data_IF_992906580104
#
_entry.id   IF_992906580104
#
_cell.length_a   1.000
_cell.length_b   1.000
_cell.length_c   1.000
_cell.angle_alpha   90.00
_cell.angle_beta   90.00
_cell.angle_gamma   90.00
#
_symmetry.space_group_name_H-M   'P 1'
#
loop_
_entity.id
_entity.type
_entity.pdbx_description
1 polymer ?
#
# COMPACT_ATOMS: atom_id res chain seq x y z
N UNK A 1 -30.20 -2.91 60.73
CA UNK A 1 -29.24 -2.76 59.49
C UNK A 1 -28.66 -3.69 59.80
N UNK A 2 -27.92 -4.75 58.94
CA UNK A 2 -27.22 -5.91 58.50
C UNK A 2 -27.24 -6.88 57.14
N UNK A 3 -26.73 -6.12 55.99
CA UNK A 3 -26.65 -6.25 54.94
C UNK A 3 -25.26 -7.90 54.89
N UNK A 4 -25.83 -8.75 54.49
CA UNK A 4 -25.15 -10.00 54.39
C UNK A 4 -24.69 -9.75 52.80
N UNK A 5 -23.27 -9.88 52.58
CA UNK A 5 -22.68 -9.91 51.60
C UNK A 5 -22.50 -11.99 51.13
N UNK A 6 -22.86 -11.99 50.02
CA UNK A 6 -22.98 -13.11 49.43
C UNK A 6 -21.70 -12.94 48.18
N UNK A 7 -20.69 -14.10 48.14
CA UNK A 7 -19.64 -13.63 47.62
C UNK A 7 -19.90 -14.88 46.54
N UNK A 8 -19.63 -14.42 45.04
CA UNK A 8 -19.82 -15.88 44.13
C UNK A 8 -18.44 -16.01 43.54
N UNK A 9 -18.08 -17.44 44.03
CA UNK A 9 -16.95 -17.45 42.76
C UNK A 9 -17.27 -17.78 41.60
N UNK A 10 -16.16 -17.37 40.75
CA UNK A 10 -16.47 -17.72 39.37
C UNK A 10 -14.79 -18.40 39.08
N UNK A 11 -15.01 -19.53 38.52
CA UNK A 11 -13.83 -20.64 38.12
C UNK A 11 -13.73 -19.97 36.52
N UNK A 12 -12.31 -19.33 36.87
CA UNK A 12 -11.69 -19.69 34.98
C UNK A 12 -11.29 -21.20 34.36
N UNK A 13 -11.79 -21.23 33.59
CA UNK A 13 -11.21 -21.87 32.47
C UNK A 13 -10.40 -21.87 31.87
N UNK A 14 -8.86 -22.47 31.95
CA UNK A 14 -7.45 -22.03 31.23
C UNK A 14 -7.87 -23.37 30.13
N UNK A 15 -7.67 -22.95 28.84
CA UNK A 15 -7.23 -24.14 27.86
C UNK A 15 -6.23 -23.46 27.05
N UNK A 16 -5.20 -24.67 27.19
CA UNK A 16 -4.01 -24.53 26.39
C UNK A 16 -4.58 -25.11 25.18
N UNK A 17 -3.81 -24.72 23.78
CA UNK A 17 -3.76 -25.49 22.39
C UNK A 17 -3.22 -25.93 22.23
N UNK A 18 -3.40 -27.90 22.38
CA UNK A 18 -2.94 -28.84 22.27
C UNK A 18 -2.33 -28.84 20.69
N UNK A 19 -1.08 -29.09 20.34
CA UNK A 19 -0.17 -29.79 19.27
C UNK A 19 -0.64 -30.39 18.72
N UNK A 20 -1.03 -30.76 17.46
CA UNK A 20 -0.83 -31.91 16.61
C UNK A 20 -0.34 -31.95 15.39
N UNK A 21 0.44 -32.12 14.94
CA UNK A 21 1.10 -32.26 13.48
C UNK A 21 0.88 -33.48 13.44
N UNK A 22 0.27 -34.13 11.60
CA UNK A 22 0.34 -35.50 11.47
C UNK A 22 0.15 -34.87 9.97
N UNK A 23 0.92 -35.71 8.86
CA UNK A 23 1.76 -35.46 7.23
C UNK A 23 0.94 -37.05 6.52
N UNK A 24 0.37 -36.80 5.43
CA UNK A 24 0.62 -38.22 4.85
C UNK A 24 -1.30 -38.73 4.50
N UNK A 25 -1.91 -38.74 3.56
CA UNK A 25 -1.53 -39.72 2.50
C UNK A 25 -2.64 -39.29 1.40
N UNK A 26 -1.92 -39.33 0.03
CA UNK A 26 -2.52 -39.62 -1.76
C UNK A 26 -3.73 -40.54 -1.19
N UNK A 27 -4.60 -40.73 -1.95
CA UNK A 27 -5.59 -41.27 -3.11
C UNK A 27 -6.39 -40.93 -3.74
N UNK A 28 -6.51 -40.74 -5.08
CA UNK A 28 -7.64 -40.77 -6.08
C UNK A 28 -7.91 -42.05 -6.11
N UNK A 29 -9.42 -42.84 -6.64
CA UNK A 29 -10.20 -42.35 -8.02
C UNK A 29 -11.37 -42.61 -8.29
N UNK A 30 -11.35 -42.20 -9.52
CA UNK A 30 -12.07 -42.83 -10.75
C UNK A 30 -13.71 -42.14 -10.73
N UNK A 31 -13.82 -41.11 -11.73
CA UNK A 31 -14.98 -41.06 -12.93
C UNK A 31 -16.67 -41.42 -12.78
N UNK A 32 -16.98 -39.77 -12.44
CA UNK A 32 -17.97 -39.84 -13.53
C UNK A 32 -19.13 -38.42 -14.15
N UNK A 33 -19.28 -38.44 -15.41
CA UNK A 33 -19.76 -37.99 -16.78
C UNK A 33 -20.92 -36.41 -15.47
N UNK A 34 -21.11 -35.78 -16.07
CA UNK A 34 -21.97 -34.78 -16.30
C UNK A 34 -21.78 -33.64 -17.02
N UNK A 35 -21.92 -33.18 -17.88
CA UNK A 35 -21.99 -32.01 -19.20
C UNK A 35 -23.11 -30.89 -18.72
N UNK A 36 -22.14 -29.49 -18.31
CA UNK A 36 -22.96 -28.58 -19.37
C UNK A 36 -22.24 -26.79 -19.20
N UNK A 37 -22.17 -26.54 -20.15
CA UNK A 37 -21.42 -25.34 -20.52
C UNK A 37 -21.70 -24.00 -19.83
N UNK A 38 -20.32 -23.55 -19.85
CA UNK A 38 -20.07 -21.69 -19.16
C UNK A 38 -18.62 -20.91 -19.69
N UNK A 39 -18.97 -20.48 -21.02
CA UNK A 39 -17.71 -20.00 -21.28
C UNK A 39 -16.48 -19.65 -20.02
N UNK A 40 -15.27 -19.83 -21.18
CA UNK A 40 -13.93 -19.02 -21.04
C UNK A 40 -13.94 -17.55 -20.54
N UNK A 41 -14.06 -17.34 -19.24
CA UNK A 41 -13.32 -15.72 -18.81
C UNK A 41 -11.97 -16.25 -18.57
N UNK A 42 -11.22 -15.50 -18.94
CA UNK A 42 -9.75 -16.05 -18.68
C UNK A 42 -9.39 -16.07 -17.14
N UNK A 43 -9.39 -17.46 -16.90
CA UNK A 43 -8.49 -17.07 -15.37
C UNK A 43 -6.78 -17.43 -16.08
N UNK A 44 -6.94 -15.96 -15.51
CA UNK A 44 -5.41 -15.29 -15.74
C UNK A 44 -4.65 -16.56 -14.14
N UNK A 45 -3.90 -17.58 -15.61
CA UNK A 45 -3.18 -18.53 -14.73
C UNK A 45 -2.66 -17.53 -13.30
N UNK A 46 -3.14 -18.01 -11.92
CA UNK A 46 -2.68 -17.86 -11.32
C UNK A 46 -0.95 -18.27 -10.53
N UNK A 47 -0.09 -17.58 -10.97
CA UNK A 47 0.92 -17.66 -10.86
C UNK A 47 1.04 -17.81 -9.46
N UNK A 48 1.91 -18.38 -8.32
CA UNK A 48 2.21 -18.07 -6.92
C UNK A 48 2.78 -16.96 -6.97
N UNK A 49 2.91 -15.76 -7.53
CA UNK A 49 3.98 -15.18 -7.79
C UNK A 49 3.61 -14.11 -6.55
N UNK A 50 4.66 -14.07 -5.64
CA UNK A 50 4.52 -13.41 -4.26
C UNK A 50 4.84 -11.80 -4.96
N UNK A 51 3.96 -11.21 -4.50
CA UNK A 51 4.03 -9.31 -4.74
C UNK A 51 5.34 -9.06 -4.54
N UNK A 52 6.06 -8.19 -4.93
CA UNK A 52 6.86 -7.35 -4.74
C UNK A 52 7.47 -6.42 -3.28
N UNK A 53 6.16 -6.02 -2.95
CA UNK A 53 6.02 -5.33 -1.99
C UNK A 53 5.90 -6.23 -0.80
N UNK A 54 5.34 -7.19 -0.58
CA UNK A 54 5.46 -8.61 0.37
C UNK A 54 7.48 -8.93 0.83
N UNK A 55 7.84 -8.99 -0.93
CA UNK A 55 9.33 -9.21 -0.68
C UNK A 55 9.88 -8.38 0.22
N UNK A 56 9.95 -7.20 -0.73
CA UNK A 56 10.71 -5.90 -0.31
C UNK A 56 10.60 -5.90 1.57
N UNK A 57 9.29 -6.17 1.98
CA UNK A 57 8.73 -5.46 3.36
C UNK A 57 9.20 -6.70 4.47
N UNK A 58 8.92 -8.17 3.93
CA UNK A 58 9.92 -9.13 4.79
C UNK A 58 10.94 -8.84 5.41
N UNK A 59 12.34 -8.56 4.80
CA UNK A 59 13.40 -8.13 5.14
C UNK A 59 13.61 -6.60 5.66
N UNK A 60 12.71 -6.05 6.02
CA UNK A 60 13.00 -4.62 6.21
C UNK A 60 12.17 -4.14 7.09
N UNK A 61 12.65 -3.58 8.35
CA UNK A 61 11.35 -2.99 9.07
C UNK A 61 11.42 -1.37 8.65
N UNK A 62 12.33 -0.81 8.29
CA UNK A 62 11.93 0.81 7.68
C UNK A 62 12.76 1.33 6.27
N UNK A 63 12.25 1.78 6.23
CA UNK A 63 12.56 2.52 4.45
C UNK A 63 12.13 3.77 4.12
N UNK A 64 13.33 4.42 4.18
CA UNK A 64 13.13 6.07 3.62
C UNK A 64 12.44 6.02 2.36
N UNK A 65 11.80 7.21 1.69
CA UNK A 65 11.61 7.50 0.47
C UNK A 65 13.25 8.65 0.42
N UNK A 66 14.07 7.73 -0.80
CA UNK A 66 15.40 8.66 -0.89
C UNK A 66 15.21 9.72 -1.57
N UNK A 67 14.46 10.18 -2.92
CA UNK A 67 14.36 10.94 -3.66
C UNK A 67 12.35 10.48 -4.22
N UNK A 68 12.05 11.93 -4.96
CA UNK A 68 11.05 11.60 -5.47
C UNK A 68 10.43 13.01 -6.66
N UNK A 69 9.81 12.61 -7.41
CA UNK A 69 9.18 13.63 -8.17
C UNK A 69 8.00 14.74 -7.60
N UNK A 70 7.55 14.10 -6.97
CA UNK A 70 6.75 14.83 -6.05
C UNK A 70 7.26 15.73 -5.06
N UNK A 71 7.16 17.09 -5.68
CA UNK A 71 7.65 18.25 -5.39
C UNK A 71 7.00 19.06 -4.23
N UNK A 72 6.05 18.21 -3.37
CA UNK A 72 5.33 18.68 -2.50
C UNK A 72 5.83 17.91 -0.96
N UNK A 73 6.01 16.03 -1.31
CA UNK A 73 6.73 15.48 -0.39
C UNK A 73 7.63 16.28 0.68
N UNK A 74 7.96 15.63 2.12
CA UNK A 74 8.41 15.91 3.08
C UNK A 74 9.58 15.22 3.44
N UNK A 75 10.58 16.23 3.77
CA UNK A 75 12.18 15.86 4.02
C UNK A 75 11.73 14.40 5.00
N UNK A 76 12.48 13.62 5.07
CA UNK A 76 12.35 12.31 6.22
C UNK A 76 11.06 11.83 5.83
N UNK A 77 10.41 11.37 4.35
CA UNK A 77 9.18 10.83 4.25
C UNK A 77 9.31 9.48 4.15
N UNK A 78 8.67 8.48 4.87
CA UNK A 78 9.36 7.27 4.81
C UNK A 78 8.01 6.32 5.52
N UNK A 79 8.43 4.93 5.55
CA UNK A 79 7.22 4.13 6.27
C UNK A 79 8.49 2.93 7.28
N UNK A 80 7.06 2.67 8.24
CA UNK A 80 8.20 2.10 9.43
C UNK A 80 6.97 0.57 9.45
N UNK A 81 7.86 -0.58 8.97
CA UNK A 81 6.30 -1.39 9.06
C UNK A 81 6.12 -2.05 10.47
N UNK A 82 4.80 -1.97 10.78
CA UNK A 82 4.45 -2.41 12.27
C UNK A 82 4.33 -4.24 11.90
N UNK A 83 3.79 -4.71 11.44
CA UNK A 83 3.38 -5.88 10.79
C UNK A 83 3.17 -6.44 9.45
N UNK A 84 3.35 -7.83 9.07
CA UNK A 84 3.18 -8.06 7.36
C UNK A 84 2.43 -9.32 7.88
N UNK A 85 1.83 -9.89 6.48
CA UNK A 85 1.17 -11.35 6.08
C UNK A 85 0.71 -11.21 4.22
N UNK A 86 0.05 -12.29 4.46
CA UNK A 86 0.29 -12.65 2.71
C UNK A 86 -1.16 -11.73 2.03
N UNK A 87 -1.86 -10.94 2.85
CA UNK A 87 -1.94 -9.93 1.93
C UNK A 87 -2.29 -8.73 2.38
N UNK A 88 -1.34 -8.69 3.14
CA UNK A 88 -0.59 -6.54 2.98
C UNK A 88 0.00 -6.32 4.36
N UNK A 89 0.39 -5.30 4.53
CA UNK A 89 1.39 -5.09 5.19
C UNK A 89 0.70 -3.75 6.07
N UNK A 90 1.08 -3.60 7.66
CA UNK A 90 0.76 -2.17 8.56
C UNK A 90 2.24 -1.43 8.28
N UNK A 91 1.85 0.07 7.92
CA UNK A 91 2.93 0.57 7.36
C UNK A 91 2.81 1.73 8.31
N UNK A 92 3.75 2.64 9.37
CA UNK A 92 3.42 4.13 9.48
C UNK A 92 4.43 4.80 8.81
N UNK A 93 3.79 6.05 8.32
CA UNK A 93 4.39 7.31 7.61
C UNK A 93 5.24 8.08 8.81
N UNK A 94 6.11 8.51 8.33
CA UNK A 94 7.08 9.84 8.94
C UNK A 94 6.99 10.40 7.88
N UNK A 95 7.91 12.06 8.68
CA UNK A 95 7.63 13.11 8.18
C UNK A 95 8.75 14.02 8.73
N UNK A 96 9.73 14.77 8.45
CA UNK A 96 9.92 15.94 9.04
C UNK A 96 9.52 17.28 8.91
N UNK A 97 8.74 17.49 10.15
CA UNK A 97 7.87 18.56 10.24
C UNK A 97 8.59 19.42 11.05
N UNK A 98 8.35 20.99 10.59
CA UNK A 98 9.24 22.00 11.51
C UNK A 98 10.43 22.14 11.90
N UNK A 99 10.27 21.12 12.84
CA UNK A 99 11.53 20.87 13.75
C UNK A 99 12.47 19.26 14.66
N UNK A 100 11.10 18.71 14.12
CA UNK A 100 11.27 17.54 14.88
C UNK A 100 10.37 16.19 13.82
N UNK A 101 10.79 14.89 13.81
CA UNK A 101 10.35 13.81 13.40
C UNK A 101 8.97 13.55 13.84
N UNK A 102 7.98 13.89 13.22
CA UNK A 102 6.63 13.71 12.88
C UNK A 102 6.34 11.53 12.03
N UNK A 103 5.31 11.36 13.34
CA UNK A 103 5.38 10.00 12.54
C UNK A 103 3.36 9.87 12.65
N UNK A 104 3.13 9.24 11.58
CA UNK A 104 1.56 9.11 11.36
C UNK A 104 1.17 7.46 11.80
N UNK A 105 -0.49 7.49 12.00
CA UNK A 105 -1.17 6.24 12.23
C UNK A 105 -0.35 5.41 11.53
N UNK A 106 -0.46 3.69 12.24
CA UNK A 106 0.05 2.84 11.30
C UNK A 106 -1.11 2.31 10.63
N UNK A 107 -1.30 2.19 9.40
CA UNK A 107 -2.39 2.20 8.16
C UNK A 107 -2.09 0.74 7.99
N UNK A 108 -3.11 -0.17 7.51
CA UNK A 108 -3.15 -1.40 6.91
C UNK A 108 -2.87 -1.39 4.90
N UNK A 109 -1.53 -1.21 4.36
CA UNK A 109 -1.54 -1.32 2.92
C UNK A 109 -1.89 -2.71 2.18
N UNK A 110 -2.93 -3.12 1.66
CA UNK A 110 -3.58 -4.19 1.04
C UNK A 110 -2.39 -4.48 -0.05
N UNK A 111 -1.64 -5.71 -0.49
CA UNK A 111 -1.13 -6.19 -1.11
C UNK A 111 -2.09 -6.33 -2.36
N UNK A 112 -1.85 -5.84 -3.29
CA UNK A 112 -3.10 -5.99 -4.97
C UNK A 112 -2.05 -6.67 -6.40
N UNK A 113 -2.78 -6.81 -7.22
CA UNK A 113 -1.88 -7.74 -8.75
C UNK A 113 -0.83 -6.90 -9.44
N UNK A 114 -0.47 -7.25 -9.96
CA UNK A 114 0.76 -6.52 -10.47
C UNK A 114 2.31 -5.62 -9.41
N UNK A 115 2.24 -6.08 -8.34
CA UNK A 115 3.11 -5.59 -7.06
C UNK A 115 3.00 -4.27 -7.20
N UNK A 116 2.10 -4.34 -6.64
CA UNK A 116 0.83 -2.94 -5.98
C UNK A 116 1.02 -3.18 -5.07
N UNK A 117 0.62 -2.39 -3.97
CA UNK A 117 -0.53 -2.05 -2.49
C UNK A 117 -1.45 -1.08 -2.73
N UNK A 118 -2.33 -1.21 -1.84
CA UNK A 118 -3.57 0.07 -1.45
C UNK A 118 -3.46 0.39 -0.41
N UNK A 119 -3.57 1.81 -0.09
CA UNK A 119 -4.34 2.46 1.32
C UNK A 119 -5.67 3.14 1.24
N UNK A 120 -6.71 3.25 1.94
CA UNK A 120 -7.79 3.96 2.08
C UNK A 120 -8.24 4.25 3.41
N UNK A 121 -8.15 5.34 3.50
CA UNK A 121 -9.17 5.54 4.64
C UNK A 121 -10.59 7.05 4.35
N UNK A 122 -10.58 7.85 5.30
CA UNK A 122 -11.29 8.81 4.80
C UNK A 122 -11.52 10.22 4.27
N UNK A 123 -10.27 10.44 4.23
CA UNK A 123 -9.40 11.14 3.32
C UNK A 123 -8.76 11.16 1.96
N UNK A 124 -7.78 10.24 2.23
CA UNK A 124 -7.14 9.74 0.85
C UNK A 124 -7.06 7.97 0.28
N UNK A 125 -6.93 7.49 -1.07
CA UNK A 125 -7.05 6.15 -0.87
C UNK A 125 -5.40 6.88 -2.03
N UNK A 126 -4.38 5.51 -1.43
CA UNK A 126 -3.27 5.27 -2.51
C UNK A 126 -3.00 4.41 -3.13
N UNK A 127 -2.43 4.21 -4.27
CA UNK A 127 -2.21 3.15 -4.67
C UNK A 127 -0.58 3.35 -5.52
N UNK A 128 0.32 2.21 -4.91
CA UNK A 128 1.42 2.29 -5.36
C UNK A 128 1.77 0.47 -5.46
N UNK A 129 3.27 1.10 -6.83
CA UNK A 129 3.46 -0.30 -7.31
C UNK A 129 4.99 0.38 -7.64
N UNK A 130 5.33 -1.50 -7.43
CA UNK A 130 6.95 -1.95 -7.34
C UNK A 130 7.15 -1.47 -8.94
N UNK A 131 8.38 -0.76 -10.06
CA UNK A 131 8.46 -0.68 -11.15
C UNK A 131 10.08 -1.25 -11.39
N UNK A 132 10.81 -1.04 -10.19
CA UNK A 132 11.60 -1.73 -10.25
C UNK A 132 12.29 -2.10 -8.72
N UNK A 133 12.95 -3.05 -8.18
CA UNK A 133 13.43 -3.64 -7.11
C UNK A 133 15.15 -4.09 -7.59
N UNK A 134 15.54 -3.54 -6.56
CA UNK A 134 17.18 -4.75 -6.58
C UNK A 134 17.19 -5.98 -5.93
N UNK A 135 18.19 -6.88 -6.45
CA UNK A 135 18.39 -8.34 -5.98
C UNK A 135 18.04 -8.39 -4.67
N UNK A 136 19.70 -7.60 -4.12
CA UNK A 136 18.92 -7.46 -2.29
C UNK A 136 17.98 -6.60 -1.75
N UNK A 137 16.82 -6.59 -2.11
CA UNK A 137 15.64 -6.27 -1.97
C UNK A 137 15.84 -4.84 -0.70
N UNK A 138 17.04 -4.22 -0.86
CA UNK A 138 17.08 -3.08 -0.18
C UNK A 138 16.76 -1.46 -0.92
N UNK A 139 16.21 -1.76 -1.91
CA UNK A 139 15.82 -0.81 -2.30
C UNK A 139 14.74 -0.80 -3.26
N UNK A 140 13.83 -0.37 -3.53
CA UNK A 140 12.63 0.08 -4.83
C UNK A 140 12.32 1.43 -5.82
N UNK A 141 12.03 1.64 -6.79
CA UNK A 141 11.60 1.99 -7.67
C UNK A 141 9.68 2.36 -8.06
N UNK A 142 9.19 3.14 -6.83
CA UNK A 142 7.91 3.29 -6.67
C UNK A 142 6.91 4.26 -7.39
N UNK A 143 6.30 3.75 -8.12
CA UNK A 143 5.14 5.26 -8.62
C UNK A 143 4.04 4.79 -7.34
N UNK A 144 3.61 6.51 -7.21
CA UNK A 144 2.38 6.39 -6.48
C UNK A 144 1.32 7.01 -7.08
N UNK A 145 0.46 6.97 -7.14
CA UNK A 145 -1.44 7.48 -7.53
C UNK A 145 -2.45 7.65 -6.41
N UNK A 146 -1.65 9.09 -5.87
CA UNK A 146 -2.92 9.62 -4.58
C UNK A 146 -3.88 10.07 -5.73
N UNK A 147 -4.89 9.79 -4.36
CA UNK A 147 -6.46 10.28 -4.44
C UNK A 147 -6.78 10.65 -3.50
N UNK A 148 -7.69 12.18 -3.52
CA UNK A 148 -8.07 12.79 -2.60
C UNK A 148 -9.69 12.84 -2.58
N UNK A 149 -10.07 12.88 -1.16
CA UNK A 149 -11.72 12.81 -1.39
C UNK A 149 -11.80 14.27 -0.90
N UNK A 150 -13.00 14.77 -2.09
CA UNK A 150 -13.21 15.75 -2.14
C UNK A 150 -14.59 15.63 -1.83
N UNK A 151 -15.46 16.73 -2.01
CA UNK A 151 -17.06 17.06 -1.79
C UNK A 151 -17.71 17.32 -3.13
N UNK A 152 -18.60 16.85 -3.25
CA UNK A 152 -20.12 17.48 -4.18
C UNK A 152 -19.53 18.95 -4.88
N UNK A 153 -19.31 20.07 -4.31
CA UNK A 153 -19.36 21.41 -4.78
C UNK A 153 -18.07 21.71 -5.05
N UNK A 154 -16.85 20.91 -5.09
CA UNK A 154 -15.80 20.87 -5.55
C UNK A 154 -15.26 19.86 -7.00
N UNK A 155 -16.50 19.18 -7.52
CA UNK A 155 -16.50 18.36 -8.64
C UNK A 155 -16.68 18.85 -10.02
N UNK A 156 -17.35 20.30 -9.50
CA UNK A 156 -17.45 20.82 -11.27
C UNK A 156 -16.29 21.61 -11.68
N UNK A 157 -16.06 22.39 -10.80
CA UNK A 157 -14.61 23.21 -10.64
C UNK A 157 -13.51 21.84 -11.15
N UNK A 158 -13.35 20.92 -10.85
CA UNK A 158 -12.23 19.64 -10.85
C UNK A 158 -12.50 19.18 -12.38
N UNK A 159 -13.80 18.93 -12.25
CA UNK A 159 -14.11 18.40 -14.03
C UNK A 159 -14.07 19.77 -15.42
N UNK A 160 -14.22 20.48 -14.84
CA UNK A 160 -13.66 21.65 -15.96
C UNK A 160 -12.19 21.91 -16.14
N UNK A 161 -11.20 21.70 -14.69
CA UNK A 161 -9.53 21.95 -14.99
C UNK A 161 -9.40 20.66 -15.70
N UNK A 162 -10.36 19.67 -15.64
CA UNK A 162 -9.93 18.33 -16.32
C UNK A 162 -10.00 17.81 -18.31
N UNK A 163 -11.57 18.88 -18.39
CA UNK A 163 -11.17 18.80 -19.77
C UNK A 163 -10.43 19.83 -20.46
N UNK A 164 -10.00 20.76 -19.97
CA UNK A 164 -8.94 21.80 -20.79
C UNK A 164 -7.58 20.74 -20.79
N UNK A 165 -7.30 19.41 -20.00
CA UNK A 165 -6.57 18.30 -19.99
C UNK A 165 -6.73 17.22 -21.09
N UNK A 166 -8.11 17.31 -21.54
CA UNK A 166 -8.66 16.17 -22.77
C UNK A 166 -8.26 15.07 -22.11
N UNK A 167 -8.72 14.74 -20.62
CA UNK A 167 -8.77 13.19 -20.15
C UNK A 167 -9.89 12.88 -20.30
N UNK A 168 -10.48 11.71 -21.00
CA UNK A 168 -11.91 11.02 -21.29
C UNK A 168 -11.59 10.17 -20.38
N UNK A 169 -13.04 10.05 -19.20
CA UNK A 169 -12.99 9.47 -18.23
C UNK A 169 -14.22 8.65 -17.90
N UNK A 170 -14.58 7.48 -17.61
CA UNK A 170 -15.53 6.94 -17.29
C UNK A 170 -15.69 7.21 -15.63
N UNK A 171 -17.26 7.36 -15.03
CA UNK A 171 -16.91 7.41 -13.63
C UNK A 171 -17.53 5.92 -12.89
N UNK A 172 -16.71 5.42 -12.19
CA UNK A 172 -16.09 4.43 -11.27
C UNK A 172 -16.98 4.67 -9.68
N UNK A 173 -17.19 3.41 -9.69
CA UNK A 173 -17.93 3.23 -8.30
C UNK A 173 -17.18 2.84 -7.18
N UNK A 174 -17.22 3.03 -6.16
CA UNK A 174 -16.76 2.67 -4.82
C UNK A 174 -16.23 1.06 -4.45
N UNK A 175 -15.18 0.97 -5.03
CA UNK A 175 -14.80 -1.06 -4.52
C UNK A 175 -14.65 -1.27 -5.83
N UNK A 176 -14.79 -1.02 -6.93
CA UNK A 176 -13.37 -1.14 -8.02
C UNK A 176 -12.06 -1.35 -8.36
N UNK A 177 -11.91 -1.97 -8.78
CA UNK A 177 -10.53 -2.60 -8.64
C UNK A 177 -9.91 -1.28 -9.48
N UNK A 178 -8.82 -0.41 -9.39
CA UNK A 178 -7.93 0.63 -9.19
C UNK A 178 -6.96 0.37 -10.31
N UNK A 179 -6.30 -1.26 -10.53
CA UNK A 179 -5.22 -1.64 -11.41
C UNK A 179 -5.01 -1.52 -12.30
N UNK A 180 -6.34 -1.34 -13.03
CA UNK A 180 -6.16 -1.30 -15.00
C UNK A 180 -5.73 0.03 -15.22
N UNK A 181 -5.19 0.16 -16.66
CA UNK A 181 -4.55 1.34 -16.91
C UNK A 181 -5.99 2.35 -17.24
N UNK A 182 -6.71 1.49 -17.78
CA UNK A 182 -7.93 2.80 -18.17
C UNK A 182 -8.81 3.44 -16.61
N UNK A 183 -8.70 2.75 -15.39
CA UNK A 183 -8.54 2.92 -14.05
C UNK A 183 -7.80 4.28 -13.24
N UNK A 184 -6.57 3.85 -13.78
CA UNK A 184 -5.58 4.57 -13.14
C UNK A 184 -5.81 6.25 -14.28
N UNK A 185 -6.38 5.89 -15.30
CA UNK A 185 -6.48 6.97 -16.60
C UNK A 185 -7.87 8.33 -15.30
N UNK A 186 -8.70 7.89 -14.90
CA UNK A 186 -9.67 8.15 -14.05
C UNK A 186 -9.77 8.89 -13.50
N UNK A 187 -11.19 10.14 -13.80
CA UNK A 187 -10.41 11.36 -12.94
C UNK A 187 -11.06 11.85 -11.62
N UNK A 188 -12.23 11.04 -11.44
CA UNK A 188 -12.77 10.78 -10.17
C UNK A 188 -13.59 9.52 -9.49
N UNK A 189 -13.71 8.94 -8.91
CA UNK A 189 -14.52 7.88 -8.25
C UNK A 189 -15.53 8.18 -7.45
N UNK A 190 -16.90 7.92 -7.56
CA UNK A 190 -17.58 8.53 -6.54
C UNK A 190 -17.46 7.49 -5.20
N UNK A 191 -17.58 8.41 -4.07
CA UNK A 191 -17.18 8.10 -3.06
C UNK A 191 -17.97 8.26 -1.72
N UNK A 192 -19.36 7.24 -1.75
CA UNK A 192 -20.19 7.22 -0.73
C UNK A 192 -21.39 8.63 -1.09
N UNK A 193 -22.16 9.03 -0.16
CA UNK A 193 -23.22 10.04 -0.62
C UNK A 193 -22.55 11.27 -0.28
N UNK A 194 -22.31 12.24 -1.85
CA UNK A 194 -21.88 13.79 -2.21
C UNK A 194 -20.21 13.68 -2.25
N UNK A 195 -19.80 12.50 -1.98
CA UNK A 195 -18.10 13.42 -1.74
C UNK A 195 -17.41 12.16 -3.29
N UNK A 196 -16.22 12.50 -3.36
CA UNK A 196 -15.38 11.83 -4.68
C UNK A 196 -14.22 12.13 -4.57
N UNK A 197 -13.36 10.70 -5.04
CA UNK A 197 -12.07 10.88 -4.82
C UNK A 197 -11.42 11.29 -6.79
N UNK A 198 -11.16 12.05 -6.67
CA UNK A 198 -10.14 12.86 -7.23
C UNK A 198 -8.75 12.68 -7.52
N UNK A 199 -8.33 12.07 -8.25
CA UNK A 199 -6.80 11.53 -8.54
C UNK A 199 -5.90 12.68 -8.78
N UNK A 200 -4.97 12.74 -7.79
CA UNK A 200 -3.73 13.50 -7.96
C UNK A 200 -2.78 13.04 -9.01
N UNK A 201 -1.66 14.09 -9.15
CA UNK A 201 -0.73 14.09 -10.02
C UNK A 201 0.16 12.47 -9.62
N UNK A 202 0.40 11.86 -10.34
CA UNK A 202 1.27 10.38 -9.97
C UNK A 202 3.03 11.07 -9.90
N UNK A 203 3.47 10.58 -9.24
CA UNK A 203 4.39 10.47 -8.84
C UNK A 203 5.68 9.45 -8.75
N UNK A 204 6.67 9.62 -8.89
CA UNK A 204 7.88 8.47 -8.64
C UNK A 204 9.23 8.61 -7.46
N UNK A 205 9.38 7.39 -6.92
CA UNK A 205 10.46 7.71 -5.63
C UNK A 205 11.15 6.94 -5.69
N UNK A 206 12.07 6.45 -5.18
CA UNK A 206 13.01 5.37 -4.60
C UNK A 206 12.38 5.05 -3.14
N UNK A 207 12.14 3.86 -2.47
CA UNK A 207 12.26 3.02 -1.27
C UNK A 207 13.77 2.57 -1.04
N UNK A 208 14.54 3.30 0.07
CA UNK A 208 15.86 2.62 0.86
C UNK A 208 15.62 2.42 1.94
N UNK A 209 15.97 1.39 2.28
CA UNK A 209 16.63 0.73 3.68
C UNK A 209 17.05 1.45 4.52
N UNK A 210 16.39 1.80 5.35
CA UNK A 210 17.40 2.21 6.44
C UNK A 210 18.80 1.60 6.99
N UNK A 211 19.46 2.84 7.06
CA UNK A 211 20.57 2.36 7.80
C UNK A 211 21.81 1.89 6.33
N UNK A 212 21.14 2.44 5.14
CA UNK A 212 21.89 2.94 3.23
C UNK A 212 21.59 3.99 3.24
N UNK A 213 23.18 4.66 2.94
CA UNK A 213 23.33 6.03 2.50
C UNK A 213 22.88 6.37 1.04
N UNK A 214 23.94 5.20 0.36
CA UNK A 214 23.45 5.67 -1.15
C UNK A 214 22.50 4.88 -1.99
N UNK A 215 21.90 5.34 -2.60
CA UNK A 215 21.06 4.49 -3.56
C UNK A 215 21.89 3.09 -4.59
N UNK A 216 21.13 1.97 -4.13
CA UNK A 216 22.37 0.79 -5.16
C UNK A 216 22.03 1.46 -6.38
N UNK A 217 23.32 1.65 -7.62
CA UNK A 217 23.29 1.79 -8.62
C UNK A 217 22.29 1.17 -9.53
N UNK A 218 21.52 -0.03 -9.39
CA UNK A 218 20.44 -0.69 -10.42
C UNK A 218 19.43 0.25 -9.97
N UNK A 219 18.80 0.47 -8.96
CA UNK A 219 17.87 1.25 -8.68
C UNK A 219 18.26 2.81 -9.17
N UNK A 220 19.00 3.32 -8.91
CA UNK A 220 18.95 4.76 -9.15
C UNK A 220 19.07 4.75 -10.69
N UNK A 221 19.62 3.77 -11.70
CA UNK A 221 19.56 3.63 -12.93
C UNK A 221 18.17 3.53 -13.39
N UNK A 222 16.91 2.58 -13.12
CA UNK A 222 15.92 2.26 -13.29
C UNK A 222 15.21 3.71 -12.85
N UNK A 223 15.33 4.29 -11.45
CA UNK A 223 14.75 5.32 -11.34
C UNK A 223 14.82 6.69 -12.40
N UNK A 224 16.36 6.81 -12.77
CA UNK A 224 16.48 8.06 -13.58
C UNK A 224 15.70 7.81 -15.11
N UNK A 225 15.54 6.25 -15.56
CA UNK A 225 14.78 6.00 -17.27
C UNK A 225 13.17 6.33 -16.96
N UNK A 226 12.82 5.56 -15.33
CA UNK A 226 11.19 5.59 -15.19
C UNK A 226 11.16 7.24 -15.28
N UNK A 227 11.62 7.89 -14.47
CA UNK A 227 10.95 9.58 -14.00
C UNK A 227 11.53 10.44 -15.48
N UNK A 228 12.34 9.66 -16.49
CA UNK A 228 12.35 10.68 -17.79
C UNK A 228 12.77 12.09 -17.18
N UNK A 229 12.22 13.25 -17.85
CA UNK A 229 12.31 14.28 -17.91
C UNK A 229 11.58 15.32 -16.53
N UNK A 230 10.80 14.28 -15.60
CA UNK A 230 10.74 14.84 -14.23
C UNK A 230 11.63 15.55 -13.27
N UNK A 231 11.34 16.36 -13.15
CA UNK A 231 11.99 17.08 -11.76
C UNK A 231 11.69 16.43 -10.54
N UNK A 232 12.89 16.27 -9.97
CA UNK A 232 13.33 15.32 -8.13
C UNK A 232 14.15 16.42 -7.62
N UNK A 233 13.18 15.85 -6.27
CA UNK A 233 14.09 16.33 -5.45
C UNK A 233 14.52 14.95 -4.17
N UNK A 234 15.90 15.54 -3.18
CA UNK A 234 16.24 14.67 -2.64
C UNK A 234 15.20 15.17 -0.91
N UNK A 235 14.69 13.86 -0.59
CA UNK A 235 13.82 13.89 0.50
C UNK A 235 14.74 13.34 2.09
N UNK A 236 15.70 12.28 2.16
CA UNK A 236 15.91 11.65 2.98
C UNK A 236 17.60 12.67 3.34
N UNK A 237 17.31 12.87 4.62
CA UNK A 237 18.41 13.78 4.88
C UNK A 237 19.49 13.21 6.40
N UNK A 238 20.39 12.64 6.47
CA UNK A 238 20.65 11.76 7.29
C UNK A 238 21.03 12.41 8.55
N UNK A 239 20.96 13.55 8.73
CA UNK A 239 21.07 14.55 10.12
C UNK A 239 19.65 14.34 10.79
N UNK A 240 18.42 14.64 9.95
CA UNK A 240 17.29 15.06 10.52
C UNK A 240 15.87 13.39 10.47
N UNK A 241 16.66 12.57 9.56
CA UNK A 241 15.78 11.40 9.46
C UNK A 241 16.12 10.38 10.60
N UNK A 242 15.20 10.40 11.61
CA UNK A 242 16.12 9.23 12.71
C UNK A 242 14.68 7.93 12.49
N UNK A 243 15.66 6.83 13.43
CA UNK A 243 14.68 5.71 13.27
C UNK A 243 13.34 6.20 14.04
N UNK A 244 12.67 5.25 13.86
CA UNK A 244 10.95 5.09 14.80
C UNK A 244 11.38 4.22 16.04
N UNK A 245 12.25 4.71 17.03
CA UNK A 245 12.56 4.29 18.45
C UNK A 245 11.21 3.94 19.15
N UNK A 246 10.15 3.39 19.31
CA UNK A 246 9.48 2.75 20.09
C UNK A 246 10.08 2.84 21.55
N UNK A 247 9.92 3.92 22.13
CA UNK A 247 10.01 4.02 23.82
C UNK A 247 8.78 3.09 24.24
N UNK A 248 9.45 2.29 24.98
CA UNK A 248 8.58 0.95 25.57
C UNK A 248 7.87 1.92 26.92
#
# INVERSE_FOLDING_TARGET
>A
MAILLKVVVIVLGISAPATRSLANEVQEPASNEGQESASNEGQESASNEVNNFYELWTPNSAMWKYKSTDMYGSICEGYHRGDINRTGVYLRSSAWRDTHMSYGNSNFWRFGPKNSMSFEDEHHKAIEAVKAMNPAKTCAVVVSVPWWVHREKQKQSYEAEQRTKNVNCTVLEQGEDLHTQQEEDCLYIKYGKNKYLFQGEFFYYVLLREGIRDVPHDCDNEYKKIKGEKTDRKLYDPNKCKPYTSSG
#
